data_IF_552708124906
#
_entry.id   IF_552708124906
#
_cell.length_a   1.000
_cell.length_b   1.000
_cell.length_c   1.000
_cell.angle_alpha   90.00
_cell.angle_beta   90.00
_cell.angle_gamma   90.00
#
_symmetry.space_group_name_H-M   'P 1'
#
loop_
_entity.id
_entity.type
_entity.pdbx_description
1 polymer ?
2 non-polymer ?
3 water ?
#
# COMPACT_ATOMS: atom_id res chain seq x y z
N UNK A 1 -35.32 25.35 -4.01
CA UNK A 1 -34.03 25.28 -4.72
C UNK A 1 -32.90 24.95 -3.75
N UNK A 2 -32.20 23.86 -4.03
CA UNK A 2 -31.11 23.36 -3.22
C UNK A 2 -29.77 24.00 -3.61
N UNK A 3 -28.79 24.02 -2.71
CA UNK A 3 -27.47 24.53 -3.08
C UNK A 3 -26.89 23.75 -4.26
N UNK A 4 -26.13 24.45 -5.10
CA UNK A 4 -25.47 23.81 -6.23
C UNK A 4 -24.47 22.76 -5.77
N UNK A 5 -23.74 23.05 -4.70
CA UNK A 5 -22.78 22.10 -4.15
C UNK A 5 -22.85 22.14 -2.64
N UNK A 6 -22.51 21.01 -2.00
CA UNK A 6 -22.31 20.98 -0.55
C UNK A 6 -21.14 20.05 -0.27
N UNK A 7 -20.43 20.34 0.82
CA UNK A 7 -19.28 19.53 1.24
C UNK A 7 -19.22 19.60 2.77
N UNK A 8 -19.72 18.56 3.42
CA UNK A 8 -19.81 18.59 4.87
C UNK A 8 -18.45 18.66 5.53
N UNK A 9 -17.36 18.34 4.82
CA UNK A 9 -16.03 18.54 5.39
C UNK A 9 -15.79 20.00 5.72
N UNK A 10 -16.36 20.93 4.94
CA UNK A 10 -16.19 22.35 5.20
C UNK A 10 -16.89 22.82 6.47
N UNK A 11 -17.82 22.03 6.99
CA UNK A 11 -18.46 22.35 8.26
C UNK A 11 -17.83 21.60 9.42
N UNK A 12 -16.67 20.98 9.21
CA UNK A 12 -16.00 20.22 10.25
C UNK A 12 -16.80 19.05 10.78
N UNK A 13 -17.62 18.43 9.92
CA UNK A 13 -18.51 17.35 10.30
C UNK A 13 -18.01 15.97 9.88
N UNK A 14 -16.80 15.86 9.34
CA UNK A 14 -16.30 14.60 8.80
C UNK A 14 -14.94 14.29 9.41
N UNK A 15 -14.80 13.08 9.96
CA UNK A 15 -13.52 12.66 10.54
C UNK A 15 -12.55 12.22 9.44
N UNK A 16 -11.32 11.91 9.84
CA UNK A 16 -10.32 11.39 8.92
C UNK A 16 -10.78 10.14 8.22
N UNK A 17 -10.35 10.01 6.95
CA UNK A 17 -10.57 8.78 6.19
C UNK A 17 -9.93 7.61 6.93
N UNK A 18 -10.68 6.53 7.09
CA UNK A 18 -10.19 5.34 7.77
C UNK A 18 -9.78 4.29 6.74
N UNK A 19 -9.17 3.21 7.24
CA UNK A 19 -8.60 2.16 6.39
C UNK A 19 -9.14 0.81 6.86
N UNK A 20 -10.09 0.25 6.10
CA UNK A 20 -10.74 -0.99 6.54
C UNK A 20 -9.82 -2.20 6.41
N UNK A 21 -8.85 -2.16 5.50
CA UNK A 21 -7.98 -3.32 5.40
C UNK A 21 -8.70 -4.54 4.83
N UNK A 22 -8.28 -5.72 5.27
CA UNK A 22 -8.80 -6.97 4.72
C UNK A 22 -10.11 -7.41 5.39
N UNK A 23 -10.69 -6.59 6.27
CA UNK A 23 -11.96 -6.87 6.91
C UNK A 23 -13.07 -6.12 6.18
N UNK A 24 -14.09 -6.85 5.69
CA UNK A 24 -15.17 -6.26 4.93
C UNK A 24 -16.15 -5.44 5.76
N UNK A 25 -15.64 -4.41 6.42
CA UNK A 25 -16.40 -3.61 7.38
C UNK A 25 -16.79 -2.24 6.85
N UNK A 26 -16.86 -2.08 5.51
CA UNK A 26 -17.25 -0.78 4.99
C UNK A 26 -18.63 -0.36 5.50
N UNK A 27 -19.52 -1.32 5.74
CA UNK A 27 -20.85 -1.00 6.26
C UNK A 27 -20.75 -0.31 7.62
N UNK A 28 -19.79 -0.75 8.46
CA UNK A 28 -19.63 -0.15 9.77
C UNK A 28 -18.99 1.24 9.67
N UNK A 29 -18.03 1.41 8.77
CA UNK A 29 -17.48 2.74 8.55
C UNK A 29 -18.52 3.70 7.98
N UNK A 30 -19.34 3.23 7.05
CA UNK A 30 -20.39 4.10 6.53
C UNK A 30 -21.33 4.55 7.65
N UNK A 31 -21.66 3.62 8.57
CA UNK A 31 -22.60 3.92 9.62
C UNK A 31 -22.02 4.91 10.63
N UNK A 32 -20.79 4.69 11.11
CA UNK A 32 -20.23 5.63 12.08
C UNK A 32 -20.02 6.99 11.44
N UNK A 33 -19.60 7.02 10.18
CA UNK A 33 -19.37 8.30 9.51
C UNK A 33 -20.62 9.17 9.50
N UNK A 34 -21.75 8.59 9.14
CA UNK A 34 -23.00 9.32 9.16
C UNK A 34 -23.31 9.82 10.56
N UNK A 35 -23.14 8.96 11.58
CA UNK A 35 -23.44 9.37 12.96
C UNK A 35 -22.44 10.39 13.49
N UNK A 36 -21.18 10.33 13.05
CA UNK A 36 -20.19 11.34 13.46
C UNK A 36 -20.65 12.75 13.08
N UNK A 37 -21.29 12.88 11.92
CA UNK A 37 -21.71 14.22 11.47
C UNK A 37 -22.84 14.76 12.33
N UNK A 38 -23.80 13.91 12.66
CA UNK A 38 -24.91 14.32 13.51
C UNK A 38 -24.41 14.69 14.90
N UNK A 39 -23.40 13.95 15.40
CA UNK A 39 -22.85 14.24 16.71
C UNK A 39 -22.17 15.60 16.73
N UNK A 40 -21.38 15.91 15.69
CA UNK A 40 -20.73 17.20 15.59
C UNK A 40 -21.76 18.33 15.54
N UNK A 41 -22.81 18.14 14.74
CA UNK A 41 -23.86 19.13 14.64
C UNK A 41 -24.50 19.39 16.00
N UNK A 42 -24.74 18.32 16.78
CA UNK A 42 -25.45 18.44 18.06
C UNK A 42 -24.57 18.98 19.17
N UNK A 43 -23.34 18.48 19.30
CA UNK A 43 -22.51 18.82 20.44
C UNK A 43 -21.36 19.76 20.10
N UNK A 44 -21.12 20.03 18.82
CA UNK A 44 -19.96 20.82 18.44
C UNK A 44 -18.65 20.08 18.45
N UNK A 45 -18.62 18.83 18.88
CA UNK A 45 -17.40 18.05 18.96
C UNK A 45 -17.35 17.05 17.83
N UNK A 46 -16.20 16.97 17.17
CA UNK A 46 -15.96 16.00 16.11
C UNK A 46 -15.15 14.86 16.71
N UNK A 47 -15.75 13.67 16.81
CA UNK A 47 -15.01 12.53 17.33
C UNK A 47 -15.34 11.30 16.50
N UNK A 48 -14.29 10.60 16.08
CA UNK A 48 -14.45 9.35 15.36
C UNK A 48 -15.13 8.34 16.26
N UNK A 49 -16.16 7.68 15.73
CA UNK A 49 -16.88 6.65 16.45
C UNK A 49 -16.34 5.28 16.06
N UNK A 50 -16.54 4.30 16.95
CA UNK A 50 -15.88 3.00 16.85
C UNK A 50 -16.59 2.13 15.80
N UNK A 51 -15.96 1.94 14.65
CA UNK A 51 -16.44 0.93 13.72
C UNK A 51 -16.26 -0.47 14.31
N UNK A 52 -15.19 -0.69 15.07
CA UNK A 52 -14.95 -1.99 15.67
C UNK A 52 -16.09 -2.38 16.60
N UNK A 53 -16.62 -1.40 17.34
CA UNK A 53 -17.79 -1.61 18.19
C UNK A 53 -18.93 -2.25 17.40
N UNK A 54 -19.19 -1.75 16.20
CA UNK A 54 -20.26 -2.34 15.38
C UNK A 54 -19.89 -3.72 14.89
N UNK A 55 -18.65 -3.89 14.42
CA UNK A 55 -18.20 -5.19 13.90
C UNK A 55 -18.41 -6.27 14.96
N UNK A 56 -17.95 -6.02 16.20
CA UNK A 56 -17.96 -7.03 17.25
C UNK A 56 -19.31 -7.22 17.91
N UNK A 57 -20.20 -6.21 17.89
CA UNK A 57 -21.41 -6.25 18.72
C UNK A 57 -22.72 -6.22 17.95
N UNK A 58 -22.76 -5.56 16.80
CA UNK A 58 -23.97 -5.52 15.97
C UNK A 58 -23.89 -6.70 15.01
N UNK A 59 -24.17 -7.88 15.54
CA UNK A 59 -23.90 -9.15 14.87
C UNK A 59 -25.23 -9.83 14.53
N UNK A 60 -25.47 -11.07 14.95
CA UNK A 60 -26.53 -11.86 14.34
C UNK A 60 -27.93 -11.32 14.65
N UNK A 61 -28.14 -10.69 15.81
CA UNK A 61 -29.45 -10.07 16.06
C UNK A 61 -29.77 -9.01 15.02
N UNK A 62 -28.74 -8.48 14.34
CA UNK A 62 -28.91 -7.42 13.37
C UNK A 62 -28.67 -7.89 11.93
N UNK A 63 -28.59 -9.19 11.71
CA UNK A 63 -28.32 -9.70 10.38
C UNK A 63 -26.94 -9.38 9.86
N UNK A 64 -26.00 -8.98 10.71
CA UNK A 64 -24.65 -8.62 10.29
C UNK A 64 -23.66 -9.73 10.64
N UNK A 65 -22.54 -9.74 9.91
CA UNK A 65 -21.53 -10.78 10.05
C UNK A 65 -20.12 -10.17 10.11
N UNK A 66 -19.95 -9.09 10.88
CA UNK A 66 -18.66 -8.46 11.07
C UNK A 66 -17.86 -8.22 9.81
N UNK A 67 -16.66 -8.81 9.74
CA UNK A 67 -15.78 -8.67 8.59
C UNK A 67 -16.35 -9.29 7.31
N UNK A 68 -17.42 -10.06 7.39
CA UNK A 68 -18.03 -10.63 6.20
C UNK A 68 -19.27 -9.87 5.71
N UNK A 69 -19.48 -8.65 6.19
CA UNK A 69 -20.52 -7.78 5.69
C UNK A 69 -21.60 -7.41 6.69
N UNK A 70 -22.36 -6.38 6.36
CA UNK A 70 -23.46 -5.97 7.23
C UNK A 70 -24.23 -4.83 6.58
N UNK A 71 -25.18 -4.28 7.35
CA UNK A 71 -26.06 -3.20 6.90
C UNK A 71 -25.86 -1.99 7.77
N UNK A 72 -25.88 -0.81 7.14
CA UNK A 72 -25.83 0.43 7.91
C UNK A 72 -27.09 0.57 8.76
N UNK A 73 -28.26 0.21 8.22
CA UNK A 73 -29.52 0.42 8.94
C UNK A 73 -29.55 -0.34 10.26
N UNK A 74 -29.22 -1.64 10.25
CA UNK A 74 -29.24 -2.40 11.49
C UNK A 74 -28.06 -2.08 12.38
N UNK A 75 -26.99 -1.51 11.83
CA UNK A 75 -25.96 -0.95 12.70
C UNK A 75 -26.54 0.21 13.52
N UNK A 76 -27.34 1.08 12.89
CA UNK A 76 -28.02 2.15 13.62
C UNK A 76 -28.97 1.58 14.66
N UNK A 77 -29.75 0.56 14.30
CA UNK A 77 -30.67 -0.03 15.26
C UNK A 77 -29.92 -0.59 16.46
N UNK A 78 -28.76 -1.22 16.25
CA UNK A 78 -27.96 -1.68 17.36
C UNK A 78 -27.59 -0.53 18.30
N UNK A 79 -27.15 0.60 17.73
CA UNK A 79 -26.79 1.74 18.57
C UNK A 79 -28.00 2.24 19.34
N UNK A 80 -29.17 2.24 18.72
CA UNK A 80 -30.40 2.60 19.42
C UNK A 80 -30.63 1.66 20.61
N UNK A 81 -30.66 0.34 20.33
CA UNK A 81 -30.91 -0.65 21.38
C UNK A 81 -29.84 -0.61 22.46
N UNK A 82 -28.58 -0.43 22.05
CA UNK A 82 -27.46 -0.46 22.98
C UNK A 82 -27.40 0.80 23.83
N UNK A 83 -28.16 1.84 23.44
CA UNK A 83 -28.14 3.13 24.12
C UNK A 83 -26.75 3.77 24.06
N UNK A 84 -25.97 3.44 23.04
CA UNK A 84 -24.70 4.12 22.85
C UNK A 84 -23.76 3.37 21.92
N UNK A 85 -22.68 4.07 21.59
CA UNK A 85 -21.54 3.52 20.86
C UNK A 85 -20.28 4.21 21.40
N UNK A 86 -19.20 3.45 21.54
CA UNK A 86 -17.97 3.98 22.08
C UNK A 86 -17.24 4.86 21.06
N UNK A 87 -16.36 5.71 21.57
CA UNK A 87 -15.46 6.45 20.69
C UNK A 87 -14.54 5.46 19.99
N UNK A 88 -14.07 5.85 18.82
CA UNK A 88 -13.07 5.03 18.14
C UNK A 88 -11.78 4.99 18.93
N UNK A 89 -11.42 6.09 19.61
CA UNK A 89 -10.19 6.11 20.42
C UNK A 89 -10.23 5.06 21.52
N UNK A 90 -11.37 4.88 22.17
CA UNK A 90 -11.46 3.91 23.26
C UNK A 90 -11.61 2.47 22.78
N UNK A 91 -12.07 2.28 21.53
CA UNK A 91 -12.37 0.96 20.99
C UNK A 91 -11.87 0.94 19.54
N UNK A 92 -10.55 0.96 19.35
CA UNK A 92 -9.99 1.24 18.03
C UNK A 92 -10.15 0.07 17.07
N UNK A 93 -9.95 0.36 15.78
CA UNK A 93 -10.27 -0.59 14.72
C UNK A 93 -9.13 -1.56 14.48
N UNK A 94 -9.45 -2.86 14.47
CA UNK A 94 -8.44 -3.90 14.34
C UNK A 94 -8.60 -4.73 13.07
N UNK A 95 -9.60 -4.44 12.23
CA UNK A 95 -9.79 -5.14 10.97
C UNK A 95 -9.85 -6.67 11.18
N UNK A 96 -10.52 -7.08 12.25
CA UNK A 96 -10.84 -8.49 12.44
C UNK A 96 -12.03 -8.60 13.38
N UNK A 97 -12.69 -9.77 13.34
CA UNK A 97 -13.84 -10.04 14.20
C UNK A 97 -13.38 -10.33 15.62
N UNK A 98 -13.95 -9.63 16.61
CA UNK A 98 -13.58 -9.82 18.01
C UNK A 98 -14.81 -10.00 18.88
N UNK A 99 -14.55 -10.39 20.13
CA UNK A 99 -15.59 -10.39 21.14
C UNK A 99 -16.10 -8.97 21.35
N UNK A 100 -17.40 -8.84 21.59
CA UNK A 100 -17.96 -7.52 21.86
C UNK A 100 -17.37 -6.95 23.14
N UNK A 101 -16.79 -5.76 23.06
CA UNK A 101 -16.17 -5.14 24.22
C UNK A 101 -16.74 -3.77 24.51
N UNK A 102 -18.02 -3.57 24.19
CA UNK A 102 -18.63 -2.27 24.46
C UNK A 102 -18.60 -1.97 25.95
N UNK A 103 -18.25 -0.73 26.27
CA UNK A 103 -18.16 -0.26 27.65
C UNK A 103 -18.85 1.10 27.68
N UNK A 104 -19.97 1.20 28.40
CA UNK A 104 -20.70 2.44 28.47
C UNK A 104 -19.87 3.59 29.04
N UNK A 105 -18.81 3.29 29.79
CA UNK A 105 -17.94 4.34 30.32
C UNK A 105 -17.34 5.18 29.20
N UNK A 106 -17.16 4.60 28.01
CA UNK A 106 -16.52 5.31 26.91
C UNK A 106 -17.50 5.68 25.81
N UNK A 107 -18.80 5.69 26.12
CA UNK A 107 -19.82 6.09 25.16
C UNK A 107 -19.51 7.48 24.62
N UNK A 108 -19.52 7.61 23.29
CA UNK A 108 -19.25 8.90 22.66
C UNK A 108 -20.41 9.40 21.81
N UNK A 109 -21.41 8.58 21.57
CA UNK A 109 -22.59 9.02 20.84
C UNK A 109 -23.74 8.08 21.14
N UNK A 110 -24.92 8.56 20.81
CA UNK A 110 -26.17 7.83 20.96
C UNK A 110 -26.88 7.93 19.61
N UNK A 111 -27.94 7.16 19.42
CA UNK A 111 -28.72 7.28 18.19
C UNK A 111 -30.20 7.20 18.52
N UNK A 112 -30.98 8.18 18.04
CA UNK A 112 -32.41 8.23 18.35
C UNK A 112 -33.25 7.47 17.32
N UNK A 113 -32.84 7.50 16.06
CA UNK A 113 -33.65 7.01 14.96
C UNK A 113 -32.75 6.98 13.73
N UNK A 114 -33.25 6.40 12.66
CA UNK A 114 -32.64 6.47 11.34
C UNK A 114 -33.76 6.45 10.31
N UNK A 115 -33.44 6.91 9.12
CA UNK A 115 -34.40 7.04 8.02
C UNK A 115 -33.81 6.39 6.78
N UNK A 116 -34.65 5.71 6.02
CA UNK A 116 -34.24 5.11 4.76
C UNK A 116 -34.89 5.87 3.61
N UNK A 117 -34.10 6.12 2.53
CA UNK A 117 -34.65 6.89 1.41
C UNK A 117 -35.08 5.97 0.28
N UNK A 118 -36.03 6.41 -0.56
CA UNK A 118 -36.54 5.53 -1.64
C UNK A 118 -35.49 5.16 -2.67
N UNK A 119 -35.61 3.92 -3.18
CA UNK A 119 -34.67 3.35 -4.13
C UNK A 119 -34.50 4.21 -5.38
N UNK A 120 -33.24 4.52 -5.70
CA UNK A 120 -32.90 5.19 -6.94
C UNK A 120 -33.22 6.66 -7.02
N UNK A 121 -33.73 7.26 -5.95
CA UNK A 121 -34.20 8.64 -5.99
C UNK A 121 -33.02 9.56 -5.73
N UNK A 122 -32.35 9.98 -6.80
CA UNK A 122 -31.19 10.86 -6.64
C UNK A 122 -31.60 12.26 -6.24
N UNK A 123 -32.84 12.67 -6.58
CA UNK A 123 -33.35 13.96 -6.11
C UNK A 123 -33.55 13.94 -4.60
N UNK A 124 -34.13 12.86 -4.07
CA UNK A 124 -34.34 12.75 -2.63
C UNK A 124 -33.01 12.65 -1.89
N UNK A 125 -32.06 11.87 -2.43
CA UNK A 125 -30.75 11.79 -1.80
C UNK A 125 -30.08 13.15 -1.76
N UNK A 126 -30.16 13.91 -2.86
CA UNK A 126 -29.58 15.25 -2.89
C UNK A 126 -30.19 16.12 -1.78
N UNK A 127 -31.51 16.05 -1.61
CA UNK A 127 -32.17 16.87 -0.61
C UNK A 127 -31.72 16.48 0.79
N UNK A 128 -31.60 15.17 1.05
CA UNK A 128 -31.17 14.72 2.37
C UNK A 128 -29.74 15.17 2.67
N UNK A 129 -28.84 15.00 1.69
CA UNK A 129 -27.46 15.47 1.86
C UNK A 129 -27.45 16.98 2.16
N UNK A 130 -28.28 17.75 1.47
CA UNK A 130 -28.30 19.20 1.70
C UNK A 130 -28.91 19.56 3.05
N UNK A 131 -30.03 18.92 3.42
CA UNK A 131 -30.84 19.36 4.55
C UNK A 131 -30.68 18.50 5.79
N UNK A 132 -29.97 17.37 5.73
CA UNK A 132 -29.82 16.52 6.90
C UNK A 132 -28.37 16.24 7.28
N UNK A 133 -27.50 16.04 6.30
CA UNK A 133 -26.10 15.75 6.56
C UNK A 133 -25.65 14.58 5.72
N UNK A 134 -24.41 14.13 5.93
CA UNK A 134 -23.91 12.97 5.18
C UNK A 134 -24.81 11.75 5.31
N UNK A 135 -24.97 11.04 4.19
CA UNK A 135 -25.92 9.93 4.06
C UNK A 135 -25.15 8.64 3.79
N UNK A 136 -25.44 7.62 4.60
CA UNK A 136 -24.88 6.30 4.37
C UNK A 136 -25.51 5.68 3.13
N UNK A 137 -24.68 5.13 2.25
CA UNK A 137 -25.17 4.51 1.02
C UNK A 137 -24.30 3.30 0.71
N UNK A 138 -24.84 2.43 -0.14
CA UNK A 138 -24.07 1.36 -0.76
C UNK A 138 -23.82 1.73 -2.21
N UNK A 139 -22.69 1.24 -2.75
CA UNK A 139 -22.39 1.36 -4.17
C UNK A 139 -21.90 0.01 -4.67
N UNK A 140 -21.97 -0.15 -5.98
CA UNK A 140 -21.42 -1.31 -6.65
C UNK A 140 -19.95 -1.01 -6.91
N UNK A 141 -19.08 -1.56 -6.07
CA UNK A 141 -17.64 -1.34 -6.16
C UNK A 141 -16.89 -2.53 -6.76
N UNK A 142 -17.59 -3.49 -7.37
CA UNK A 142 -16.97 -4.68 -7.95
C UNK A 142 -16.51 -4.43 -9.38
N UNK A 143 -15.56 -3.51 -9.53
CA UNK A 143 -15.04 -3.19 -10.82
C UNK A 143 -13.59 -2.76 -10.63
N UNK A 144 -12.65 -3.31 -11.39
CA UNK A 144 -11.25 -2.87 -11.27
C UNK A 144 -11.09 -1.37 -11.37
N UNK A 145 -11.94 -0.70 -12.15
CA UNK A 145 -11.88 0.76 -12.24
C UNK A 145 -12.10 1.42 -10.88
N UNK A 146 -12.92 0.81 -10.02
CA UNK A 146 -13.13 1.38 -8.70
C UNK A 146 -11.84 1.31 -7.88
N UNK A 147 -11.20 0.14 -7.86
CA UNK A 147 -9.93 -0.01 -7.15
C UNK A 147 -8.84 0.88 -7.72
N UNK A 148 -8.88 1.15 -9.03
CA UNK A 148 -7.85 1.90 -9.73
C UNK A 148 -8.12 3.40 -9.79
N UNK A 149 -9.27 3.85 -9.28
CA UNK A 149 -9.65 5.25 -9.36
C UNK A 149 -8.61 6.14 -8.66
N UNK A 150 -8.20 7.22 -9.33
CA UNK A 150 -7.28 8.21 -8.77
C UNK A 150 -7.92 9.56 -8.57
N UNK A 151 -8.58 10.10 -9.59
CA UNK A 151 -9.14 11.44 -9.50
C UNK A 151 -10.22 11.60 -10.56
N UNK A 152 -10.94 12.71 -10.47
CA UNK A 152 -12.01 13.03 -11.38
C UNK A 152 -13.33 12.46 -10.93
N UNK A 153 -14.30 12.51 -11.86
CA UNK A 153 -15.64 12.02 -11.62
C UNK A 153 -15.70 10.60 -12.19
N UNK A 154 -15.87 9.65 -11.29
CA UNK A 154 -15.90 8.23 -11.64
C UNK A 154 -17.18 7.89 -12.41
N UNK A 155 -17.03 7.25 -13.57
CA UNK A 155 -18.13 6.69 -14.33
C UNK A 155 -17.69 5.34 -14.86
N UNK A 156 -18.45 4.31 -14.53
CA UNK A 156 -18.13 2.93 -14.88
C UNK A 156 -19.26 2.39 -15.74
N UNK A 157 -19.06 2.24 -17.06
CA UNK A 157 -20.18 1.82 -17.93
C UNK A 157 -20.82 0.51 -17.50
N UNK A 158 -20.06 -0.40 -16.92
CA UNK A 158 -20.61 -1.70 -16.54
C UNK A 158 -21.13 -1.74 -15.10
N UNK A 159 -21.22 -0.60 -14.43
CA UNK A 159 -21.75 -0.59 -13.06
C UNK A 159 -23.21 -1.04 -13.05
N UNK A 160 -23.61 -1.67 -11.96
CA UNK A 160 -25.01 -2.01 -11.78
C UNK A 160 -25.59 -1.18 -10.64
N UNK A 161 -26.87 -1.38 -10.40
CA UNK A 161 -27.57 -0.76 -9.28
C UNK A 161 -27.60 -1.67 -8.04
N UNK A 162 -27.04 -2.86 -8.13
CA UNK A 162 -26.86 -3.72 -6.96
C UNK A 162 -25.62 -3.28 -6.19
N UNK A 163 -25.77 -3.00 -4.91
CA UNK A 163 -24.67 -2.48 -4.10
C UNK A 163 -23.98 -3.59 -3.35
N UNK A 164 -22.70 -3.36 -3.02
CA UNK A 164 -21.91 -4.35 -2.29
C UNK A 164 -20.82 -3.72 -1.41
N UNK A 165 -20.78 -2.40 -1.28
CA UNK A 165 -19.73 -1.70 -0.54
C UNK A 165 -20.37 -0.48 0.10
N UNK A 166 -20.20 -0.34 1.41
CA UNK A 166 -20.78 0.78 2.13
C UNK A 166 -19.85 1.98 2.09
N UNK A 167 -20.40 3.14 1.78
CA UNK A 167 -19.67 4.40 1.76
C UNK A 167 -20.54 5.51 2.32
N UNK A 168 -20.00 6.71 2.37
CA UNK A 168 -20.64 7.86 3.00
C UNK A 168 -20.68 9.02 2.02
N UNK A 169 -21.88 9.44 1.63
CA UNK A 169 -22.04 10.61 0.76
C UNK A 169 -21.96 11.86 1.64
N UNK A 170 -20.85 12.59 1.55
CA UNK A 170 -20.65 13.79 2.36
C UNK A 170 -20.92 15.07 1.58
N UNK A 171 -21.36 14.97 0.33
CA UNK A 171 -21.62 16.15 -0.45
C UNK A 171 -21.89 15.83 -1.91
N UNK A 172 -21.99 16.89 -2.70
CA UNK A 172 -22.21 16.75 -4.13
C UNK A 172 -21.79 18.07 -4.77
N UNK A 173 -21.69 18.05 -6.08
CA UNK A 173 -21.37 19.26 -6.80
C UNK A 173 -21.42 19.09 -8.31
N UNK A 174 -20.80 20.05 -8.99
CA UNK A 174 -20.77 20.06 -10.45
C UNK A 174 -19.47 20.74 -10.84
N UNK A 175 -18.54 19.99 -11.40
CA UNK A 175 -17.20 20.48 -11.73
C UNK A 175 -16.75 19.92 -13.06
N UNK A 176 -16.20 20.81 -13.91
CA UNK A 176 -15.66 20.45 -15.21
C UNK A 176 -16.73 19.82 -16.09
N UNK A 177 -17.98 20.31 -15.96
CA UNK A 177 -19.08 19.82 -16.76
C UNK A 177 -19.69 18.53 -16.28
N UNK A 178 -19.25 17.99 -15.13
CA UNK A 178 -19.72 16.72 -14.62
C UNK A 178 -20.35 16.87 -13.23
N UNK A 179 -21.62 16.47 -13.09
CA UNK A 179 -22.26 16.43 -11.78
C UNK A 179 -21.79 15.20 -11.04
N UNK A 180 -21.60 15.32 -9.73
CA UNK A 180 -21.02 14.21 -8.99
C UNK A 180 -21.57 14.16 -7.58
N UNK A 181 -21.38 13.00 -6.96
CA UNK A 181 -21.56 12.81 -5.53
C UNK A 181 -20.18 12.75 -4.88
N UNK A 182 -20.04 13.42 -3.73
CA UNK A 182 -18.77 13.43 -3.01
C UNK A 182 -18.82 12.30 -1.96
N UNK A 183 -17.96 11.30 -2.12
CA UNK A 183 -18.09 10.03 -1.40
C UNK A 183 -16.85 9.79 -0.55
N UNK A 184 -17.03 9.61 0.76
CA UNK A 184 -15.94 9.23 1.66
C UNK A 184 -15.83 7.72 1.67
N UNK A 185 -14.67 7.19 1.23
CA UNK A 185 -14.43 5.75 1.26
C UNK A 185 -13.71 5.37 2.54
N UNK A 186 -13.44 4.07 2.72
CA UNK A 186 -12.69 3.59 3.88
C UNK A 186 -11.53 2.70 3.43
N UNK A 187 -10.80 3.14 2.41
CA UNK A 187 -9.61 2.44 1.95
C UNK A 187 -8.34 3.27 2.18
N UNK A 188 -8.35 4.12 3.21
CA UNK A 188 -7.20 4.93 3.54
C UNK A 188 -7.02 6.12 2.62
N UNK A 189 -5.98 6.91 2.95
CA UNK A 189 -5.74 8.18 2.28
C UNK A 189 -5.18 8.03 0.88
N UNK A 190 -4.57 6.88 0.56
CA UNK A 190 -3.95 6.74 -0.74
C UNK A 190 -4.93 6.34 -1.83
N UNK A 191 -6.17 6.04 -1.48
CA UNK A 191 -7.20 5.80 -2.47
C UNK A 191 -7.73 7.12 -2.99
N UNK A 192 -7.90 7.20 -4.30
CA UNK A 192 -8.57 8.33 -4.93
C UNK A 192 -8.04 9.70 -4.53
N UNK A 193 -8.97 10.61 -4.23
CA UNK A 193 -8.63 11.99 -3.92
C UNK A 193 -8.55 12.09 -2.41
N UNK A 194 -7.38 11.77 -1.87
CA UNK A 194 -7.12 11.82 -0.43
C UNK A 194 -8.15 10.99 0.33
N UNK A 195 -8.51 9.84 -0.23
CA UNK A 195 -9.46 8.95 0.41
C UNK A 195 -10.89 9.09 -0.07
N UNK A 196 -11.18 10.05 -0.96
CA UNK A 196 -12.53 10.31 -1.44
C UNK A 196 -12.66 9.90 -2.90
N UNK A 197 -13.88 9.58 -3.31
CA UNK A 197 -14.18 9.36 -4.72
C UNK A 197 -15.40 10.19 -5.09
N UNK A 198 -15.31 10.93 -6.19
CA UNK A 198 -16.44 11.65 -6.73
C UNK A 198 -17.08 10.79 -7.81
N UNK A 199 -18.35 10.45 -7.61
CA UNK A 199 -19.08 9.52 -8.47
C UNK A 199 -20.16 10.25 -9.26
N UNK A 200 -20.35 9.83 -10.50
CA UNK A 200 -21.32 10.45 -11.41
C UNK A 200 -22.70 10.53 -10.79
N UNK A 201 -23.29 11.71 -10.84
CA UNK A 201 -24.59 12.00 -10.26
C UNK A 201 -25.59 12.29 -11.37
N UNK A 202 -26.85 11.90 -11.14
CA UNK A 202 -27.91 12.06 -12.13
C UNK A 202 -27.59 11.32 -13.41
N UNK A 203 -26.96 10.15 -13.28
CA UNK A 203 -26.73 9.30 -14.44
C UNK A 203 -27.46 7.98 -14.20
N UNK A 204 -28.76 8.08 -13.89
CA UNK A 204 -29.58 6.90 -13.69
C UNK A 204 -29.17 5.99 -12.56
N UNK A 205 -28.87 6.56 -11.38
CA UNK A 205 -28.50 5.78 -10.20
C UNK A 205 -27.22 4.98 -10.45
N UNK A 206 -26.21 5.67 -10.96
CA UNK A 206 -24.94 5.04 -11.34
C UNK A 206 -24.29 4.33 -10.16
N UNK A 207 -23.95 3.06 -10.37
CA UNK A 207 -23.34 2.17 -9.36
C UNK A 207 -24.23 1.99 -8.13
N UNK A 208 -25.53 2.23 -8.27
CA UNK A 208 -26.48 2.04 -7.20
C UNK A 208 -26.33 2.98 -6.02
N UNK A 209 -25.71 4.15 -6.23
CA UNK A 209 -25.41 5.07 -5.11
C UNK A 209 -26.68 5.46 -4.35
N UNK A 210 -27.83 5.50 -5.01
CA UNK A 210 -29.08 5.86 -4.37
C UNK A 210 -30.01 4.67 -4.16
N UNK A 211 -29.49 3.44 -4.30
CA UNK A 211 -30.35 2.27 -4.14
C UNK A 211 -30.81 2.10 -2.69
N UNK A 212 -29.90 2.24 -1.72
CA UNK A 212 -30.22 2.00 -0.31
C UNK A 212 -29.56 3.05 0.59
N UNK A 213 -30.04 4.29 0.55
CA UNK A 213 -29.51 5.30 1.47
C UNK A 213 -30.22 5.29 2.81
N UNK A 214 -29.47 5.66 3.83
CA UNK A 214 -30.05 5.83 5.14
C UNK A 214 -29.18 6.81 5.92
N UNK A 215 -29.80 7.54 6.87
CA UNK A 215 -29.05 8.43 7.74
C UNK A 215 -29.62 8.40 9.16
N UNK A 216 -28.77 8.54 10.16
CA UNK A 216 -29.24 8.51 11.55
C UNK A 216 -29.47 9.92 12.10
N UNK A 217 -30.11 10.01 13.25
CA UNK A 217 -30.33 11.30 13.89
C UNK A 217 -30.14 11.12 15.39
N UNK A 218 -29.69 12.19 16.03
CA UNK A 218 -29.59 12.29 17.49
C UNK A 218 -30.44 13.50 17.89
N UNK A 219 -31.56 13.24 18.54
CA UNK A 219 -32.53 14.26 18.91
C UNK A 219 -32.20 14.87 20.28
N UNK A 220 -32.66 16.11 20.50
CA UNK A 220 -32.49 16.72 21.80
C UNK A 220 -33.27 15.91 22.84
N UNK A 221 -32.62 15.58 23.94
CA UNK A 221 -33.29 14.78 24.94
C UNK A 221 -33.42 13.31 24.54
N UNK B 1 24.72 -6.15 20.07
CA UNK B 1 23.34 -5.65 20.01
C UNK B 1 22.63 -5.98 18.69
N UNK B 2 23.36 -6.47 17.68
CA UNK B 2 22.68 -6.72 16.42
C UNK B 2 21.94 -8.07 16.46
N UNK B 3 20.88 -8.22 15.68
CA UNK B 3 20.21 -9.53 15.63
C UNK B 3 21.14 -10.59 15.07
N UNK B 4 21.02 -11.80 15.62
CA UNK B 4 21.83 -12.92 15.14
C UNK B 4 21.50 -13.22 13.68
N UNK B 5 20.23 -13.12 13.31
CA UNK B 5 19.77 -13.37 11.94
C UNK B 5 18.76 -12.29 11.56
N UNK B 6 18.71 -11.97 10.26
CA UNK B 6 17.69 -11.09 9.69
C UNK B 6 17.30 -11.61 8.32
N UNK B 7 16.05 -11.35 7.93
CA UNK B 7 15.54 -11.74 6.62
C UNK B 7 14.49 -10.71 6.22
N UNK B 8 14.87 -9.78 5.35
CA UNK B 8 13.97 -8.70 4.99
C UNK B 8 12.75 -9.17 4.23
N UNK B 9 12.77 -10.39 3.66
CA UNK B 9 11.54 -10.93 3.08
C UNK B 9 10.45 -11.04 4.13
N UNK B 10 10.82 -11.25 5.38
CA UNK B 10 9.84 -11.33 6.45
C UNK B 10 9.14 -10.00 6.72
N UNK B 11 9.71 -8.88 6.26
CA UNK B 11 9.06 -7.58 6.39
C UNK B 11 8.36 -7.14 5.11
N UNK B 12 8.17 -8.06 4.16
CA UNK B 12 7.54 -7.71 2.89
C UNK B 12 8.32 -6.67 2.09
N UNK B 13 9.65 -6.63 2.25
CA UNK B 13 10.48 -5.62 1.61
C UNK B 13 11.21 -6.12 0.37
N UNK B 14 10.94 -7.34 -0.08
CA UNK B 14 11.69 -7.92 -1.19
C UNK B 14 10.71 -8.39 -2.27
N UNK B 15 10.88 -7.90 -3.50
CA UNK B 15 10.00 -8.31 -4.59
C UNK B 15 10.37 -9.70 -5.09
N UNK B 16 9.53 -10.21 -5.98
CA UNK B 16 9.78 -11.51 -6.59
C UNK B 16 11.13 -11.53 -7.31
N UNK B 17 11.80 -12.69 -7.24
CA UNK B 17 13.04 -12.89 -7.97
C UNK B 17 12.81 -12.67 -9.46
N UNK B 18 13.71 -11.94 -10.10
CA UNK B 18 13.66 -11.67 -11.54
C UNK B 18 14.64 -12.56 -12.29
N UNK B 19 14.58 -12.49 -13.63
CA UNK B 19 15.36 -13.36 -14.51
C UNK B 19 16.06 -12.52 -15.56
N UNK B 20 17.37 -12.29 -15.40
CA UNK B 20 18.10 -11.39 -16.30
C UNK B 20 18.30 -12.00 -17.69
N UNK B 21 18.37 -13.32 -17.79
CA UNK B 21 18.58 -13.92 -19.10
C UNK B 21 19.98 -13.61 -19.64
N UNK B 22 20.09 -13.51 -20.95
CA UNK B 22 21.38 -13.34 -21.60
C UNK B 22 21.86 -11.90 -21.60
N UNK B 23 21.16 -11.01 -20.91
CA UNK B 23 21.57 -9.62 -20.74
C UNK B 23 22.25 -9.50 -19.38
N UNK B 24 23.51 -9.04 -19.39
CA UNK B 24 24.29 -8.90 -18.16
C UNK B 24 23.90 -7.71 -17.30
N UNK B 25 22.65 -7.70 -16.84
CA UNK B 25 22.08 -6.57 -16.12
C UNK B 25 21.90 -6.86 -14.63
N UNK B 26 22.70 -7.78 -14.08
CA UNK B 26 22.57 -8.04 -12.64
C UNK B 26 22.83 -6.78 -11.83
N UNK B 27 23.71 -5.91 -12.33
CA UNK B 27 23.96 -4.64 -11.65
C UNK B 27 22.68 -3.82 -11.56
N UNK B 28 21.83 -3.88 -12.58
CA UNK B 28 20.60 -3.10 -12.54
C UNK B 28 19.57 -3.75 -11.62
N UNK B 29 19.47 -5.09 -11.64
CA UNK B 29 18.56 -5.76 -10.72
C UNK B 29 19.00 -5.56 -9.27
N UNK B 30 20.31 -5.62 -9.03
CA UNK B 30 20.79 -5.37 -7.66
C UNK B 30 20.38 -3.99 -7.18
N UNK B 31 20.49 -2.97 -8.05
CA UNK B 31 20.15 -1.60 -7.67
C UNK B 31 18.66 -1.43 -7.41
N UNK B 32 17.80 -1.89 -8.33
CA UNK B 32 16.36 -1.72 -8.08
C UNK B 32 15.95 -2.51 -6.85
N UNK B 33 16.53 -3.70 -6.67
CA UNK B 33 16.16 -4.50 -5.51
C UNK B 33 16.40 -3.76 -4.21
N UNK B 34 17.57 -3.14 -4.09
CA UNK B 34 17.86 -2.34 -2.91
C UNK B 34 16.87 -1.20 -2.73
N UNK B 35 16.58 -0.47 -3.81
CA UNK B 35 15.68 0.68 -3.71
C UNK B 35 14.25 0.24 -3.41
N UNK B 36 13.85 -0.93 -3.92
CA UNK B 36 12.50 -1.43 -3.65
C UNK B 36 12.23 -1.53 -2.15
N UNK B 37 13.23 -1.95 -1.37
CA UNK B 37 13.04 -2.10 0.06
C UNK B 37 12.90 -0.74 0.74
N UNK B 38 13.71 0.22 0.33
CA UNK B 38 13.61 1.55 0.92
C UNK B 38 12.26 2.17 0.59
N UNK B 39 11.76 1.96 -0.63
CA UNK B 39 10.45 2.48 -1.00
C UNK B 39 9.37 1.81 -0.16
N UNK B 40 9.47 0.49 0.03
CA UNK B 40 8.49 -0.23 0.84
C UNK B 40 8.47 0.31 2.27
N UNK B 41 9.65 0.49 2.87
CA UNK B 41 9.72 1.04 4.22
C UNK B 41 9.08 2.42 4.30
N UNK B 42 9.25 3.24 3.26
CA UNK B 42 8.77 4.62 3.34
C UNK B 42 7.27 4.71 3.08
N UNK B 43 6.78 4.01 2.06
CA UNK B 43 5.39 4.16 1.64
C UNK B 43 4.49 3.00 1.99
N UNK B 44 5.04 1.88 2.46
CA UNK B 44 4.22 0.71 2.69
C UNK B 44 3.88 -0.10 1.47
N UNK B 45 4.27 0.34 0.28
CA UNK B 45 3.95 -0.37 -0.95
C UNK B 45 5.18 -1.08 -1.48
N UNK B 46 5.01 -2.34 -1.87
CA UNK B 46 6.06 -3.15 -2.51
C UNK B 46 5.80 -3.17 -4.01
N UNK B 47 6.68 -2.56 -4.79
CA UNK B 47 6.50 -2.53 -6.23
C UNK B 47 7.84 -2.77 -6.92
N UNK B 48 7.85 -3.68 -7.89
CA UNK B 48 9.07 -3.91 -8.66
C UNK B 48 9.42 -2.67 -9.47
N UNK B 49 10.67 -2.23 -9.35
CA UNK B 49 11.16 -1.08 -10.10
C UNK B 49 11.87 -1.54 -11.36
N UNK B 50 11.94 -0.64 -12.34
CA UNK B 50 12.35 -0.96 -13.71
C UNK B 50 13.86 -1.14 -13.81
N UNK B 51 14.30 -2.38 -13.91
CA UNK B 51 15.69 -2.64 -14.26
C UNK B 51 15.98 -2.17 -15.68
N UNK B 52 15.00 -2.32 -16.58
CA UNK B 52 15.19 -1.91 -17.98
C UNK B 52 15.47 -0.41 -18.05
N UNK B 53 14.80 0.37 -17.21
CA UNK B 53 15.05 1.81 -17.09
C UNK B 53 16.52 2.10 -16.86
N UNK B 54 17.15 1.35 -15.95
CA UNK B 54 18.58 1.55 -15.70
C UNK B 54 19.41 1.12 -16.90
N UNK B 55 19.08 -0.03 -17.49
CA UNK B 55 19.82 -0.53 -18.64
C UNK B 55 19.85 0.51 -19.75
N UNK B 56 18.68 1.07 -20.09
CA UNK B 56 18.56 1.95 -21.25
C UNK B 56 19.03 3.38 -20.98
N UNK B 57 19.01 3.84 -19.74
CA UNK B 57 19.18 5.26 -19.45
C UNK B 57 20.39 5.58 -18.59
N UNK B 58 20.79 4.67 -17.71
CA UNK B 58 22.00 4.88 -16.93
C UNK B 58 23.17 4.27 -17.71
N UNK B 59 23.63 5.00 -18.72
CA UNK B 59 24.54 4.48 -19.73
C UNK B 59 25.93 5.15 -19.56
N UNK B 60 26.53 5.71 -20.62
CA UNK B 60 27.95 6.00 -20.60
C UNK B 60 28.30 7.12 -19.62
N UNK B 61 27.40 8.09 -19.42
CA UNK B 61 27.66 9.13 -18.41
C UNK B 61 27.86 8.55 -17.03
N UNK B 62 27.37 7.32 -16.80
CA UNK B 62 27.48 6.64 -15.52
C UNK B 62 28.48 5.50 -15.56
N UNK B 63 29.30 5.42 -16.61
CA UNK B 63 30.24 4.32 -16.76
C UNK B 63 29.61 2.97 -17.00
N UNK B 64 28.33 2.91 -17.36
CA UNK B 64 27.66 1.63 -17.55
C UNK B 64 27.48 1.32 -19.05
N UNK B 65 27.31 0.04 -19.34
CA UNK B 65 27.16 -0.43 -20.71
C UNK B 65 26.00 -1.41 -20.84
N UNK B 66 24.87 -1.09 -20.22
CA UNK B 66 23.65 -1.86 -20.32
C UNK B 66 23.85 -3.35 -20.13
N UNK B 67 23.49 -4.14 -21.14
CA UNK B 67 23.61 -5.59 -21.09
C UNK B 67 25.05 -6.07 -21.01
N UNK B 68 26.04 -5.19 -21.18
CA UNK B 68 27.44 -5.54 -21.01
C UNK B 68 28.00 -5.10 -19.67
N UNK B 69 27.14 -4.74 -18.71
CA UNK B 69 27.61 -4.52 -17.36
C UNK B 69 27.45 -3.10 -16.85
N UNK B 70 27.55 -2.95 -15.54
CA UNK B 70 27.41 -1.65 -14.91
C UNK B 70 27.65 -1.75 -13.42
N UNK B 71 27.40 -0.63 -12.74
CA UNK B 71 27.61 -0.46 -11.31
C UNK B 71 26.31 -0.06 -10.63
N UNK B 72 26.09 -0.61 -9.44
CA UNK B 72 24.93 -0.23 -8.63
C UNK B 72 25.00 1.23 -8.19
N UNK B 73 26.21 1.69 -7.81
CA UNK B 73 26.36 3.06 -7.29
C UNK B 73 25.96 4.09 -8.33
N UNK B 74 26.49 3.97 -9.55
CA UNK B 74 26.13 4.93 -10.59
C UNK B 74 24.72 4.72 -11.11
N UNK B 75 24.17 3.52 -10.91
CA UNK B 75 22.73 3.34 -11.14
C UNK B 75 21.94 4.19 -10.15
N UNK B 76 22.33 4.17 -8.87
CA UNK B 76 21.69 5.03 -7.88
C UNK B 76 21.86 6.49 -8.25
N UNK B 77 23.08 6.86 -8.70
CA UNK B 77 23.33 8.24 -9.09
C UNK B 77 22.42 8.67 -10.23
N UNK B 78 22.20 7.79 -11.21
CA UNK B 78 21.27 8.11 -12.27
C UNK B 78 19.88 8.42 -11.72
N UNK B 79 19.40 7.58 -10.80
CA UNK B 79 18.06 7.78 -10.24
C UNK B 79 17.98 9.11 -9.52
N UNK B 80 19.06 9.46 -8.78
CA UNK B 80 19.15 10.76 -8.14
C UNK B 80 19.13 11.87 -9.19
N UNK B 81 20.02 11.81 -10.18
CA UNK B 81 20.08 12.84 -11.21
C UNK B 81 18.77 12.91 -11.98
N UNK B 82 18.20 11.75 -12.33
CA UNK B 82 17.01 11.72 -13.16
C UNK B 82 15.77 12.16 -12.41
N UNK B 83 15.84 12.26 -11.08
CA UNK B 83 14.69 12.60 -10.23
C UNK B 83 13.58 11.54 -10.32
N UNK B 84 13.94 10.29 -10.61
CA UNK B 84 12.95 9.24 -10.54
C UNK B 84 13.39 7.99 -11.27
N UNK B 85 12.62 6.95 -11.07
CA UNK B 85 12.78 5.70 -11.82
C UNK B 85 11.37 5.16 -12.04
N UNK B 86 11.13 4.60 -13.23
CA UNK B 86 9.82 4.04 -13.53
C UNK B 86 9.61 2.71 -12.81
N UNK B 87 8.34 2.35 -12.66
CA UNK B 87 7.96 1.02 -12.24
C UNK B 87 8.32 0.00 -13.31
N UNK B 88 8.55 -1.25 -12.90
CA UNK B 88 8.74 -2.32 -13.88
C UNK B 88 7.48 -2.54 -14.71
N UNK B 89 6.31 -2.33 -14.10
CA UNK B 89 5.06 -2.48 -14.83
C UNK B 89 4.99 -1.56 -16.04
N UNK B 90 5.40 -0.30 -15.88
CA UNK B 90 5.34 0.66 -16.97
C UNK B 90 6.49 0.54 -17.94
N UNK B 91 7.61 -0.05 -17.52
CA UNK B 91 8.85 -0.06 -18.29
C UNK B 91 9.46 -1.44 -18.15
N UNK B 92 8.85 -2.45 -18.77
CA UNK B 92 9.18 -3.84 -18.45
C UNK B 92 10.52 -4.28 -19.01
N UNK B 93 11.02 -5.39 -18.47
CA UNK B 93 12.35 -5.86 -18.78
C UNK B 93 12.35 -6.72 -20.04
N UNK B 94 13.24 -6.42 -20.97
CA UNK B 94 13.31 -7.10 -22.24
C UNK B 94 14.64 -7.81 -22.46
N UNK B 95 15.58 -7.73 -21.52
CA UNK B 95 16.88 -8.39 -21.64
C UNK B 95 17.59 -8.01 -22.94
N UNK B 96 17.51 -6.74 -23.31
CA UNK B 96 18.27 -6.22 -24.43
C UNK B 96 18.41 -4.71 -24.24
N UNK B 97 19.39 -4.15 -24.96
CA UNK B 97 19.69 -2.72 -24.91
C UNK B 97 18.68 -1.98 -25.78
N UNK B 98 18.06 -0.95 -25.21
CA UNK B 98 17.08 -0.16 -25.93
C UNK B 98 17.37 1.31 -25.75
N UNK B 99 16.69 2.14 -26.54
CA UNK B 99 16.73 3.57 -26.32
C UNK B 99 16.11 3.87 -24.97
N UNK B 100 16.65 4.89 -24.31
CA UNK B 100 16.11 5.32 -23.03
C UNK B 100 14.67 5.78 -23.23
N UNK B 101 13.74 5.16 -22.51
CA UNK B 101 12.33 5.49 -22.65
C UNK B 101 11.71 5.88 -21.32
N UNK B 102 12.49 6.49 -20.44
CA UNK B 102 11.97 6.94 -19.15
C UNK B 102 10.84 7.94 -19.34
N UNK B 103 9.78 7.77 -18.55
CA UNK B 103 8.60 8.62 -18.62
C UNK B 103 8.26 9.01 -17.19
N UNK B 104 8.42 10.30 -16.85
CA UNK B 104 8.17 10.75 -15.48
C UNK B 104 6.73 10.50 -15.04
N UNK B 105 5.80 10.34 -15.99
CA UNK B 105 4.42 10.05 -15.63
C UNK B 105 4.31 8.75 -14.84
N UNK B 106 5.23 7.82 -15.07
CA UNK B 106 5.16 6.50 -14.45
C UNK B 106 6.24 6.31 -13.38
N UNK B 107 6.76 7.42 -12.85
CA UNK B 107 7.72 7.36 -11.76
C UNK B 107 7.11 6.61 -10.59
N UNK B 108 7.83 5.62 -10.08
CA UNK B 108 7.38 4.84 -8.93
C UNK B 108 8.32 4.94 -7.76
N UNK B 109 9.50 5.52 -7.95
CA UNK B 109 10.39 5.74 -6.84
C UNK B 109 11.35 6.85 -7.24
N UNK B 110 11.98 7.38 -6.21
CA UNK B 110 12.99 8.43 -6.26
C UNK B 110 14.18 7.94 -5.45
N UNK B 111 15.31 8.65 -5.53
CA UNK B 111 16.46 8.31 -4.69
C UNK B 111 17.11 9.58 -4.15
N UNK B 112 17.30 9.65 -2.82
CA UNK B 112 17.89 10.84 -2.21
C UNK B 112 19.41 10.79 -2.17
N UNK B 113 19.98 9.62 -1.97
CA UNK B 113 21.40 9.46 -1.71
C UNK B 113 21.71 7.97 -1.76
N UNK B 114 23.00 7.65 -1.75
CA UNK B 114 23.44 6.28 -1.54
C UNK B 114 24.73 6.33 -0.76
N UNK B 115 25.05 5.21 -0.12
CA UNK B 115 26.21 5.08 0.74
C UNK B 115 27.01 3.84 0.35
N UNK B 116 28.33 3.94 0.36
CA UNK B 116 29.21 2.81 0.11
C UNK B 116 29.86 2.39 1.41
N UNK B 117 30.01 1.06 1.62
CA UNK B 117 30.60 0.50 2.81
C UNK B 117 32.05 0.09 2.56
N UNK B 118 32.90 0.08 3.60
CA UNK B 118 34.32 -0.24 3.39
C UNK B 118 34.52 -1.67 2.92
N UNK B 119 35.51 -1.83 2.03
CA UNK B 119 35.84 -3.09 1.38
C UNK B 119 36.16 -4.18 2.40
N UNK B 120 35.46 -5.32 2.29
CA UNK B 120 35.76 -6.51 3.08
C UNK B 120 35.34 -6.49 4.52
N UNK B 121 34.66 -5.43 4.97
CA UNK B 121 34.27 -5.28 6.37
C UNK B 121 32.92 -5.97 6.53
N UNK B 122 32.96 -7.27 6.85
CA UNK B 122 31.70 -8.00 6.97
C UNK B 122 30.93 -7.59 8.22
N UNK B 123 31.64 -7.11 9.26
CA UNK B 123 30.94 -6.56 10.41
C UNK B 123 30.14 -5.33 10.02
N UNK B 124 30.72 -4.45 9.22
CA UNK B 124 30.03 -3.24 8.81
C UNK B 124 28.84 -3.58 7.91
N UNK B 125 29.00 -4.54 6.99
CA UNK B 125 27.89 -4.99 6.16
C UNK B 125 26.78 -5.58 7.02
N UNK B 126 27.15 -6.40 8.01
CA UNK B 126 26.14 -6.97 8.92
C UNK B 126 25.32 -5.86 9.56
N UNK B 127 25.99 -4.83 10.06
CA UNK B 127 25.29 -3.72 10.69
C UNK B 127 24.36 -3.00 9.71
N UNK B 128 24.83 -2.76 8.48
CA UNK B 128 23.99 -2.07 7.50
C UNK B 128 22.75 -2.89 7.16
N UNK B 129 22.92 -4.18 6.89
CA UNK B 129 21.76 -5.02 6.58
C UNK B 129 20.78 -5.00 7.73
N UNK B 130 21.26 -5.03 8.97
CA UNK B 130 20.36 -5.02 10.11
C UNK B 130 19.67 -3.66 10.26
N UNK B 131 20.42 -2.56 10.11
CA UNK B 131 19.94 -1.23 10.48
C UNK B 131 19.53 -0.35 9.31
N UNK B 132 19.79 -0.74 8.07
CA UNK B 132 19.36 0.08 6.95
C UNK B 132 18.45 -0.66 5.97
N UNK B 133 18.72 -1.93 5.72
CA UNK B 133 17.94 -2.72 4.78
C UNK B 133 18.84 -3.50 3.84
N UNK B 134 18.24 -4.15 2.84
CA UNK B 134 19.03 -4.92 1.87
C UNK B 134 20.11 -4.08 1.22
N UNK B 135 21.29 -4.68 1.03
CA UNK B 135 22.47 -3.97 0.56
C UNK B 135 22.92 -4.56 -0.78
N UNK B 136 23.08 -3.70 -1.79
CA UNK B 136 23.63 -4.12 -3.07
C UNK B 136 25.11 -4.45 -2.92
N UNK B 137 25.52 -5.58 -3.49
CA UNK B 137 26.90 -6.03 -3.43
C UNK B 137 27.25 -6.73 -4.73
N UNK B 138 28.55 -6.84 -4.99
CA UNK B 138 29.04 -7.66 -6.07
C UNK B 138 29.61 -8.92 -5.46
N UNK B 139 29.55 -10.02 -6.22
CA UNK B 139 30.22 -11.25 -5.84
C UNK B 139 30.98 -11.79 -7.05
N UNK B 140 31.94 -12.64 -6.74
CA UNK B 140 32.66 -13.39 -7.77
C UNK B 140 31.84 -14.62 -8.05
N UNK B 141 31.09 -14.59 -9.15
CA UNK B 141 30.23 -15.70 -9.52
C UNK B 141 30.79 -16.52 -10.68
N UNK B 142 32.06 -16.32 -11.03
CA UNK B 142 32.68 -17.00 -12.17
C UNK B 142 33.21 -18.36 -11.73
N UNK B 143 32.28 -19.23 -11.35
CA UNK B 143 32.61 -20.55 -10.91
C UNK B 143 31.46 -21.47 -11.25
N UNK B 144 31.71 -22.61 -11.88
CA UNK B 144 30.62 -23.54 -12.16
C UNK B 144 29.81 -23.88 -10.92
N UNK B 145 30.47 -23.93 -9.77
CA UNK B 145 29.78 -24.22 -8.51
C UNK B 145 28.69 -23.20 -8.22
N UNK B 146 28.91 -21.94 -8.62
CA UNK B 146 27.88 -20.94 -8.41
C UNK B 146 26.66 -21.24 -9.26
N UNK B 147 26.87 -21.50 -10.56
CA UNK B 147 25.76 -21.83 -11.44
C UNK B 147 25.02 -23.08 -10.97
N UNK B 148 25.73 -24.04 -10.39
CA UNK B 148 25.22 -25.36 -10.02
C UNK B 148 24.71 -25.42 -8.58
N UNK B 149 24.80 -24.32 -7.83
CA UNK B 149 24.35 -24.30 -6.44
C UNK B 149 22.88 -24.67 -6.32
N UNK B 150 22.57 -25.55 -5.37
CA UNK B 150 21.19 -25.92 -5.08
C UNK B 150 20.72 -25.48 -3.70
N UNK B 151 21.50 -25.75 -2.66
CA UNK B 151 21.03 -25.46 -1.30
C UNK B 151 22.20 -25.44 -0.32
N UNK B 152 21.90 -24.96 0.90
CA UNK B 152 22.88 -24.93 1.94
C UNK B 152 23.76 -23.70 1.83
N UNK B 153 24.84 -23.71 2.59
CA UNK B 153 25.74 -22.56 2.65
C UNK B 153 26.84 -22.79 1.62
N UNK B 154 26.84 -21.95 0.61
CA UNK B 154 27.80 -22.02 -0.48
C UNK B 154 29.19 -21.60 0.00
N UNK B 155 30.19 -22.44 -0.27
CA UNK B 155 31.60 -22.12 -0.04
C UNK B 155 32.42 -22.61 -1.22
N UNK B 156 33.14 -21.70 -1.87
CA UNK B 156 33.91 -22.00 -3.08
C UNK B 156 35.37 -21.72 -2.83
N UNK B 157 36.20 -22.75 -2.64
CA UNK B 157 37.61 -22.50 -2.27
C UNK B 157 38.36 -21.62 -3.26
N UNK B 158 38.01 -21.65 -4.54
CA UNK B 158 38.72 -20.85 -5.54
C UNK B 158 38.11 -19.46 -5.74
N UNK B 159 37.16 -19.06 -4.91
CA UNK B 159 36.60 -17.72 -5.04
C UNK B 159 37.67 -16.68 -4.73
N UNK B 160 37.58 -15.52 -5.40
CA UNK B 160 38.43 -14.36 -5.10
C UNK B 160 37.59 -13.24 -4.50
N UNK B 161 38.25 -12.13 -4.16
CA UNK B 161 37.55 -10.94 -3.69
C UNK B 161 37.23 -9.97 -4.83
N UNK B 162 37.62 -10.28 -6.07
CA UNK B 162 37.25 -9.51 -7.26
C UNK B 162 35.84 -9.89 -7.69
N UNK B 163 34.93 -8.92 -7.78
CA UNK B 163 33.52 -9.17 -8.03
C UNK B 163 33.19 -8.96 -9.51
N UNK B 164 32.16 -9.65 -9.97
CA UNK B 164 31.78 -9.58 -11.37
C UNK B 164 30.28 -9.75 -11.60
N UNK B 165 29.48 -9.87 -10.54
CA UNK B 165 28.06 -10.17 -10.64
C UNK B 165 27.36 -9.41 -9.53
N UNK B 166 26.35 -8.62 -9.87
CA UNK B 166 25.64 -7.83 -8.89
C UNK B 166 24.51 -8.65 -8.29
N UNK B 167 24.40 -8.62 -6.97
CA UNK B 167 23.32 -9.29 -6.26
C UNK B 167 22.88 -8.39 -5.10
N UNK B 168 21.90 -8.88 -4.33
CA UNK B 168 21.29 -8.13 -3.23
C UNK B 168 21.34 -8.97 -1.96
N UNK B 169 22.03 -8.46 -0.94
CA UNK B 169 22.03 -9.10 0.37
C UNK B 169 20.75 -8.66 1.11
N UNK B 170 19.81 -9.59 1.27
CA UNK B 170 18.55 -9.29 1.96
C UNK B 170 18.52 -9.80 3.39
N UNK B 171 19.61 -10.37 3.90
CA UNK B 171 19.62 -10.86 5.25
C UNK B 171 20.89 -11.65 5.54
N UNK B 172 20.90 -12.28 6.71
CA UNK B 172 22.03 -13.11 7.11
C UNK B 172 21.56 -14.07 8.20
N UNK B 173 22.35 -15.11 8.42
CA UNK B 173 21.99 -16.09 9.42
C UNK B 173 23.07 -17.13 9.63
N UNK B 174 22.64 -18.27 10.14
CA UNK B 174 23.51 -19.39 10.42
C UNK B 174 22.73 -20.69 10.24
N UNK B 175 23.39 -21.70 9.70
CA UNK B 175 22.77 -22.99 9.44
C UNK B 175 23.74 -24.04 9.95
N UNK B 176 23.35 -24.75 11.01
CA UNK B 176 24.17 -25.83 11.59
C UNK B 176 25.61 -25.39 11.82
N UNK B 177 25.76 -24.19 12.37
CA UNK B 177 27.07 -23.66 12.69
C UNK B 177 27.80 -22.96 11.55
N UNK B 178 27.20 -22.86 10.38
CA UNK B 178 27.85 -22.19 9.26
C UNK B 178 27.11 -20.89 9.05
N UNK B 179 27.82 -19.78 9.21
CA UNK B 179 27.23 -18.46 9.04
C UNK B 179 27.13 -18.11 7.55
N UNK B 180 26.07 -17.39 7.19
CA UNK B 180 25.85 -17.13 5.78
C UNK B 180 25.26 -15.74 5.57
N UNK B 181 25.37 -15.29 4.33
CA UNK B 181 24.63 -14.14 3.84
C UNK B 181 23.46 -14.64 2.99
N UNK B 182 22.29 -14.03 3.18
CA UNK B 182 21.09 -14.38 2.41
C UNK B 182 21.04 -13.49 1.18
N UNK B 183 21.21 -14.08 0.00
CA UNK B 183 21.51 -13.33 -1.22
C UNK B 183 20.41 -13.60 -2.25
N UNK B 184 19.76 -12.53 -2.70
CA UNK B 184 18.79 -12.59 -3.78
C UNK B 184 19.51 -12.45 -5.11
N UNK B 185 19.40 -13.48 -5.95
CA UNK B 185 20.00 -13.47 -7.28
C UNK B 185 18.96 -12.94 -8.26
N UNK B 186 19.32 -12.86 -9.54
CA UNK B 186 18.42 -12.46 -10.63
C UNK B 186 18.47 -13.49 -11.75
N UNK B 187 18.38 -14.77 -11.38
CA UNK B 187 18.37 -15.89 -12.32
C UNK B 187 17.06 -16.69 -12.24
N UNK B 188 15.95 -16.04 -11.84
CA UNK B 188 14.68 -16.74 -11.75
C UNK B 188 14.57 -17.64 -10.52
N UNK B 189 13.40 -18.31 -10.43
CA UNK B 189 13.11 -19.16 -9.27
C UNK B 189 13.92 -20.45 -9.27
N UNK B 190 14.33 -20.94 -10.43
CA UNK B 190 14.98 -22.25 -10.47
C UNK B 190 16.47 -22.20 -10.14
N UNK B 191 17.02 -21.03 -9.85
CA UNK B 191 18.37 -20.98 -9.32
C UNK B 191 18.34 -21.20 -7.81
N UNK B 192 19.27 -22.03 -7.33
CA UNK B 192 19.49 -22.21 -5.89
C UNK B 192 18.24 -22.51 -5.11
N UNK B 193 18.04 -21.78 -4.00
CA UNK B 193 16.90 -21.95 -3.11
C UNK B 193 15.88 -20.90 -3.48
N UNK B 194 15.03 -21.22 -4.48
CA UNK B 194 13.99 -20.30 -4.95
C UNK B 194 14.56 -18.95 -5.35
N UNK B 195 15.72 -18.97 -5.99
CA UNK B 195 16.32 -17.75 -6.50
C UNK B 195 17.34 -17.13 -5.58
N UNK B 196 17.55 -17.71 -4.41
CA UNK B 196 18.47 -17.21 -3.41
C UNK B 196 19.65 -18.15 -3.26
N UNK B 197 20.77 -17.60 -2.79
CA UNK B 197 21.92 -18.39 -2.40
C UNK B 197 22.39 -17.90 -1.05
N UNK B 198 22.65 -18.84 -0.14
CA UNK B 198 23.23 -18.53 1.15
C UNK B 198 24.73 -18.70 1.05
N UNK B 199 25.47 -17.61 1.17
CA UNK B 199 26.91 -17.57 0.91
C UNK B 199 27.67 -17.41 2.20
N UNK B 200 28.81 -18.11 2.30
CA UNK B 200 29.59 -18.12 3.52
C UNK B 200 29.90 -16.71 4.03
N UNK B 201 29.64 -16.50 5.31
CA UNK B 201 29.80 -15.22 5.98
C UNK B 201 30.91 -15.31 7.01
N UNK B 202 31.67 -14.21 7.17
CA UNK B 202 32.78 -14.15 8.12
C UNK B 202 33.82 -15.22 7.82
N UNK B 203 34.02 -15.50 6.53
CA UNK B 203 35.09 -16.36 6.06
C UNK B 203 36.03 -15.55 5.17
N UNK B 204 36.53 -14.43 5.69
CA UNK B 204 37.48 -13.60 4.98
C UNK B 204 36.98 -13.00 3.68
N UNK B 205 35.76 -12.45 3.70
CA UNK B 205 35.17 -11.78 2.53
C UNK B 205 35.04 -12.77 1.37
N UNK B 206 34.38 -13.90 1.66
CA UNK B 206 34.24 -14.97 0.68
C UNK B 206 33.52 -14.50 -0.58
N UNK B 207 34.14 -14.77 -1.73
CA UNK B 207 33.64 -14.38 -3.05
C UNK B 207 33.46 -12.87 -3.17
N UNK B 208 34.14 -12.12 -2.31
CA UNK B 208 34.09 -10.67 -2.36
C UNK B 208 32.74 -10.08 -2.01
N UNK B 209 31.92 -10.81 -1.24
CA UNK B 209 30.56 -10.37 -0.96
C UNK B 209 30.55 -8.98 -0.32
N UNK B 210 31.59 -8.63 0.44
CA UNK B 210 31.66 -7.33 1.10
C UNK B 210 32.68 -6.40 0.46
N UNK B 211 33.15 -6.71 -0.76
CA UNK B 211 34.15 -5.86 -1.39
C UNK B 211 33.58 -4.48 -1.74
N UNK B 212 32.38 -4.44 -2.31
CA UNK B 212 31.78 -3.20 -2.78
C UNK B 212 30.29 -3.17 -2.47
N UNK B 213 29.93 -2.98 -1.20
CA UNK B 213 28.53 -2.83 -0.83
C UNK B 213 28.07 -1.39 -0.95
N UNK B 214 26.80 -1.23 -1.32
CA UNK B 214 26.20 0.10 -1.35
C UNK B 214 24.69 -0.03 -1.20
N UNK B 215 24.08 0.99 -0.59
CA UNK B 215 22.64 1.00 -0.44
C UNK B 215 22.10 2.41 -0.63
N UNK B 216 20.91 2.54 -1.21
CA UNK B 216 20.29 3.84 -1.43
C UNK B 216 19.35 4.17 -0.28
N UNK B 217 18.86 5.42 -0.27
CA UNK B 217 17.87 5.88 0.70
C UNK B 217 16.86 6.82 0.03
N UNK B 218 15.63 6.81 0.55
CA UNK B 218 14.61 7.78 0.15
C UNK B 218 14.22 8.54 1.42
N UNK B 219 14.60 9.82 1.46
CA UNK B 219 14.44 10.70 2.62
C UNK B 219 13.06 11.35 2.64
N UNK B 220 12.62 11.77 3.82
CA UNK B 220 11.35 12.48 3.92
C UNK B 220 11.39 13.78 3.13
N UNK B 221 12.39 14.61 3.39
CA UNK B 221 12.51 15.87 2.67
C UNK B 221 12.75 15.71 1.18
#
# INVERSE_FOLDING_TARGET
ILPDSVDWREKGCVTEVKYQGSCGASWAFSAVGALEAQLKLKTGKLVSLSAQNLVDCSTEKYGNKGCNGGFMTTAFQYIIDNKGIDSDASYPYKAMDQKCQYDSKYRAATCSKYTELPYGREDVLKEAVANKGPVSVGVDARHPSFFLYRSGVYYEPSCTQNVNHGVLVVGYGDLNGKEYWLVKNSWGHNFGEEGYIRMARNKGNHCGIASFPSYPEILQGGG
ILPDSVDWREKGCVTEVKYQGSCGASWAFSAVGALEAQLKLKTGKLVSLSAQNLVDCSTEKYGNKGCNGGFMTTAFQYIIDNKGIDSDASYPYKAMDQKCQYDSKYRAATCSKYTELPYGREDVLKEAVANKGPVSVGVDARHPSFFLYRSGVYYEPSCTQNVNHGVLVVGYGDLNGKEYWLVKNSWGHNFGEEGYIRMARNKGNHCGIASFPSYPEILQGGG
#
